data_IF_934669823223
#
_entry.id   IF_934669823223
#
_cell.length_a   1.000
_cell.length_b   1.000
_cell.length_c   1.000
_cell.angle_alpha   90.00
_cell.angle_beta   90.00
_cell.angle_gamma   90.00
#
_symmetry.space_group_name_H-M   'P 1'
#
loop_
_entity.id
_entity.type
_entity.pdbx_description
1 polymer ?
#
# COMPACT_ATOMS: atom_id res chain seq x y z
N UNK A 1 -8.07 -20.16 11.94
CA UNK A 1 -7.74 -20.75 10.91
C UNK A 1 -8.59 -19.86 9.69
N UNK A 2 -9.79 -20.62 9.76
CA UNK A 2 -10.74 -20.16 8.67
C UNK A 2 -10.71 -18.39 8.58
N UNK A 3 -10.75 -17.43 10.09
CA UNK A 3 -11.24 -16.11 10.06
C UNK A 3 -9.86 -15.45 9.75
N UNK A 4 -8.45 -16.17 9.88
CA UNK A 4 -7.33 -15.70 9.81
C UNK A 4 -7.32 -15.37 7.91
N UNK A 5 -7.59 -16.43 7.28
CA UNK A 5 -6.77 -17.00 5.72
C UNK A 5 -8.35 -15.33 5.38
N UNK A 6 -9.31 -15.85 5.77
CA UNK A 6 -10.49 -14.85 5.41
C UNK A 6 -9.61 -13.38 5.47
N UNK A 7 -9.52 -12.88 6.75
CA UNK A 7 -9.05 -11.06 6.85
C UNK A 7 -7.36 -11.04 6.38
N UNK A 8 -6.84 -12.05 5.85
CA UNK A 8 -5.83 -11.80 4.87
C UNK A 8 -5.55 -11.48 3.30
N UNK A 9 -6.89 -12.60 2.93
CA UNK A 9 -7.41 -12.20 1.76
C UNK A 9 -8.35 -10.79 2.03
N UNK A 10 -8.87 -10.92 2.39
CA UNK A 10 -9.72 -9.37 2.33
C UNK A 10 -9.08 -8.07 2.55
N UNK A 11 -7.47 -8.17 3.52
CA UNK A 11 -6.46 -6.99 3.23
C UNK A 11 -6.07 -6.70 2.16
N UNK A 12 -5.62 -8.25 1.45
CA UNK A 12 -4.97 -8.56 -0.34
C UNK A 12 -6.14 -7.26 -1.07
N UNK A 13 -7.13 -7.46 -0.61
CA UNK A 13 -8.11 -7.36 -1.90
C UNK A 13 -8.66 -5.82 -1.43
N UNK A 14 -8.08 -5.33 -0.32
CA UNK A 14 -8.60 -3.98 -0.05
C UNK A 14 -7.00 -2.87 -0.50
N UNK A 15 -6.48 -3.85 -1.03
CA UNK A 15 -5.20 -3.51 -1.39
C UNK A 15 -5.13 -3.07 -3.13
N UNK A 16 -5.83 -3.98 -3.36
CA UNK A 16 -5.94 -4.32 -4.84
C UNK A 16 -7.01 -3.02 -4.81
N UNK A 17 -8.12 -2.89 -4.01
CA UNK A 17 -8.96 -2.02 -4.64
C UNK A 17 -8.35 0.06 -4.36
N UNK A 18 -7.31 0.33 -3.17
CA UNK A 18 -6.37 0.80 -2.84
C UNK A 18 -5.65 1.39 -4.59
N UNK A 19 -4.82 0.42 -4.96
CA UNK A 19 -4.21 0.47 -6.21
C UNK A 19 -5.51 0.55 -7.59
N UNK A 20 -6.45 -0.01 -7.22
CA UNK A 20 -7.05 0.76 -8.99
C UNK A 20 -8.01 2.06 -8.52
N UNK A 21 -8.41 2.69 -7.29
CA UNK A 21 -8.65 3.88 -7.01
C UNK A 21 -7.71 4.82 -7.57
N UNK A 22 -6.65 4.82 -7.02
CA UNK A 22 -5.36 5.59 -7.10
C UNK A 22 -4.88 5.81 -8.74
N UNK A 23 -5.16 4.51 -9.15
CA UNK A 23 -4.37 4.42 -10.76
C UNK A 23 -5.46 5.35 -11.67
N UNK A 24 -7.11 4.84 -11.37
CA UNK A 24 -8.08 5.94 -11.88
C UNK A 24 -8.67 7.32 -11.78
N UNK A 25 -8.01 7.58 -10.45
CA UNK A 25 -8.44 8.75 -9.87
C UNK A 25 -7.69 9.70 -9.02
N UNK A 26 -6.17 8.47 -8.82
CA UNK A 26 -5.07 9.83 -7.82
C UNK A 26 -6.06 10.18 -6.43
N UNK A 27 -6.48 9.11 -6.01
CA UNK A 27 -7.24 9.16 -4.69
C UNK A 27 -7.46 7.89 -4.04
N UNK A 28 -6.73 7.89 -2.65
CA UNK A 28 -6.71 6.95 -2.12
C UNK A 28 -7.98 6.95 -0.71
N UNK A 29 -9.43 6.58 -0.79
CA UNK A 29 -10.70 6.91 0.19
C UNK A 29 -10.32 6.21 1.47
N UNK A 30 -10.36 7.00 2.51
CA UNK A 30 -9.66 7.28 3.34
C UNK A 30 -10.17 5.66 4.55
N UNK A 31 -11.49 5.00 3.84
CA UNK A 31 -12.34 4.51 4.33
C UNK A 31 -11.50 2.93 4.28
N UNK A 32 -10.54 2.88 3.19
CA UNK A 32 -9.38 1.86 2.92
C UNK A 32 -9.04 1.70 3.82
N UNK A 33 -7.93 2.54 4.11
CA UNK A 33 -6.92 1.96 5.32
C UNK A 33 -7.80 2.00 6.98
N UNK A 34 -9.21 2.73 7.36
CA UNK A 34 -10.03 2.74 8.13
C UNK A 34 -10.75 1.20 8.35
N UNK A 35 -10.74 0.81 6.96
CA UNK A 35 -11.35 -0.94 7.29
C UNK A 35 -10.29 -1.94 7.59
N UNK A 36 -9.02 -1.59 6.92
CA UNK A 36 -7.77 -2.34 6.89
C UNK A 36 -7.10 -2.33 8.41
N UNK A 37 -7.20 -1.09 9.09
CA UNK A 37 -7.46 -1.41 11.01
C UNK A 37 -8.08 -1.91 11.82
N UNK A 38 -9.45 -1.52 11.26
CA UNK A 38 -10.77 -2.65 12.21
C UNK A 38 -10.87 -4.14 11.54
N UNK A 39 -10.62 -4.24 10.80
CA UNK A 39 -10.38 -5.95 10.42
C UNK A 39 -9.08 -5.94 11.01
N UNK A 40 -8.37 -5.55 10.96
CA UNK A 40 -7.16 -6.30 11.59
C UNK A 40 -7.51 -6.08 13.25
N UNK A 41 -8.15 -5.58 13.76
CA UNK A 41 -8.21 -5.18 15.18
C UNK A 41 -9.16 -6.47 15.84
N UNK A 42 -10.12 -6.70 14.91
CA UNK A 42 -11.07 -8.03 14.78
C UNK A 42 -10.69 -9.30 14.63
N UNK A 43 -9.52 -9.36 13.54
CA UNK A 43 -8.74 -10.40 13.20
C UNK A 43 -7.75 -10.91 14.48
N UNK A 44 -6.88 -9.82 15.01
CA UNK A 44 -5.68 -10.31 15.79
C UNK A 44 -5.87 -11.09 16.77
N UNK A 45 -6.96 -11.61 17.78
CA UNK A 45 -7.02 -12.55 18.15
C UNK A 45 -7.02 -13.76 17.96
N UNK A 46 -7.26 -13.86 16.55
CA UNK A 46 -7.94 -15.25 15.57
C UNK A 46 -6.29 -15.00 15.22
N UNK A 47 -5.04 -14.34 14.80
CA UNK A 47 -4.11 -14.19 14.03
C UNK A 47 -2.99 -14.61 15.15
N UNK A 48 -3.18 -15.38 16.29
CA UNK A 48 -2.19 -16.02 17.15
C UNK A 48 -1.11 -15.27 17.63
N UNK A 49 -1.42 -13.70 17.59
CA UNK A 49 -0.57 -12.85 17.62
C UNK A 49 -0.43 -12.85 19.80
N UNK A 50 0.70 -13.18 20.10
CA UNK A 50 0.82 -12.45 21.67
C UNK A 50 0.54 -11.15 22.29
N UNK A 51 -0.13 -10.68 23.33
CA UNK A 51 -0.27 -9.68 23.83
C UNK A 51 1.13 -8.71 23.31
N UNK A 52 2.04 -8.95 23.34
CA UNK A 52 3.54 -8.19 23.25
C UNK A 52 3.86 -8.39 21.57
N UNK A 53 3.63 -9.11 20.68
CA UNK A 53 3.49 -8.84 19.36
C UNK A 53 2.10 -7.99 18.58
N UNK A 54 0.91 -7.83 18.96
CA UNK A 54 -0.08 -7.09 19.01
C UNK A 54 0.57 -5.54 19.28
N UNK A 55 0.60 -5.38 20.79
CA UNK A 55 1.73 -4.10 20.76
C UNK A 55 2.78 -3.73 20.16
N UNK A 56 4.05 -4.44 19.65
CA UNK A 56 4.34 -4.07 19.17
C UNK A 56 4.34 -3.62 17.15
N UNK A 57 3.00 -4.37 16.77
CA UNK A 57 2.28 -4.21 15.72
C UNK A 57 1.93 -2.85 15.30
N UNK A 58 0.85 -2.66 16.85
CA UNK A 58 0.69 -1.20 17.02
C UNK A 58 1.31 -0.01 17.12
N UNK A 59 2.62 -0.09 17.89
CA UNK A 59 3.55 0.76 17.86
C UNK A 59 4.35 0.74 16.59
N UNK A 60 4.53 -0.36 15.72
CA UNK A 60 5.11 0.07 14.14
C UNK A 60 3.96 0.43 13.44
N UNK A 61 2.71 0.57 13.41
CA UNK A 61 1.74 1.63 12.90
C UNK A 61 1.68 2.83 13.20
N UNK A 62 2.06 3.24 14.48
CA UNK A 62 1.97 4.72 15.16
C UNK A 62 3.29 5.41 14.49
N UNK A 63 4.85 4.35 14.86
CA UNK A 63 5.44 4.74 14.41
C UNK A 63 5.66 5.42 12.65
N UNK A 64 5.11 4.27 11.86
CA UNK A 64 4.77 4.71 10.28
C UNK A 64 4.31 5.91 10.01
N UNK A 65 2.97 5.67 10.76
CA UNK A 65 2.21 6.67 10.51
C UNK A 65 2.91 8.22 10.73
N UNK A 66 3.36 8.25 12.10
CA UNK A 66 3.92 9.83 12.62
C UNK A 66 5.48 9.70 11.60
N UNK A 67 6.09 8.96 11.17
CA UNK A 67 7.11 9.13 9.96
C UNK A 67 6.70 9.83 9.01
N UNK A 68 5.25 9.04 8.47
CA UNK A 68 4.57 9.37 6.87
C UNK A 68 3.81 10.94 7.74
N UNK A 69 3.31 11.23 8.56
CA UNK A 69 3.38 13.08 8.59
C UNK A 69 4.08 13.71 8.14
N UNK A 70 5.17 13.44 9.01
CA UNK A 70 6.38 14.16 8.63
C UNK A 70 6.64 13.86 7.75
N UNK A 71 6.89 13.93 6.57
CA UNK A 71 7.31 13.62 5.31
C UNK A 71 5.54 14.42 4.56
N UNK A 72 4.59 14.13 4.95
CA UNK A 72 3.51 14.71 4.00
C UNK A 72 3.66 15.95 4.42
N UNK A 73 3.74 16.54 5.23
CA UNK A 73 4.04 18.47 5.96
C UNK A 73 4.47 18.83 4.49
N UNK A 74 5.93 18.43 4.09
CA UNK A 74 6.61 19.08 3.30
C UNK A 74 6.41 18.89 1.97
N UNK A 75 5.14 18.14 1.86
CA UNK A 75 4.93 17.84 0.30
C UNK A 75 5.38 16.33 -0.68
N UNK A 76 6.47 15.65 0.29
CA UNK A 76 7.14 14.49 0.10
C UNK A 76 6.18 13.10 -0.58
N UNK A 77 5.22 13.18 0.28
CA UNK A 77 4.35 12.16 0.43
C UNK A 77 2.78 12.04 0.46
N UNK A 78 2.09 11.08 -0.41
CA UNK A 78 0.78 11.81 -0.48
C UNK A 78 0.11 11.25 0.63
N UNK A 79 -1.03 12.39 1.55
CA UNK A 79 -1.39 12.30 3.01
C UNK A 79 -2.22 10.19 2.44
N UNK A 80 -3.45 10.38 1.45
CA UNK A 80 -3.27 9.06 1.22
C UNK A 80 -2.51 7.24 1.03
N UNK A 81 -1.53 8.31 0.86
CA UNK A 81 -0.02 6.96 0.90
C UNK A 81 0.24 6.64 2.30
N UNK A 82 0.63 7.80 2.69
CA UNK A 82 0.98 7.62 4.21
C UNK A 82 -0.11 6.79 5.44
N UNK A 83 -1.65 6.59 5.00
CA UNK A 83 -2.26 6.24 5.51
C UNK A 83 -2.52 4.58 5.27
N UNK A 84 -2.26 4.67 3.92
CA UNK A 84 -2.48 2.91 3.22
C UNK A 84 -0.61 2.16 3.78
N UNK A 85 0.21 3.01 3.78
CA UNK A 85 1.60 2.26 4.59
C UNK A 85 1.80 2.16 5.68
N UNK A 86 0.93 3.24 6.55
CA UNK A 86 0.62 3.00 8.37
C UNK A 86 -0.33 1.73 8.22
N UNK A 87 -1.78 1.50 7.25
CA UNK A 87 -2.45 0.43 7.75
C UNK A 87 -1.71 -0.89 7.19
N UNK A 88 -0.87 -0.82 6.53
CA UNK A 88 0.07 -1.90 5.96
C UNK A 88 0.99 -2.31 7.06
N UNK A 89 1.73 -1.50 7.58
CA UNK A 89 2.28 -1.46 8.36
C UNK A 89 1.71 -2.13 9.86
N UNK A 90 0.60 -1.99 9.93
CA UNK A 90 -0.15 -3.09 11.14
C UNK A 90 -0.24 -4.28 11.10
N UNK A 91 -0.39 -4.49 9.63
CA UNK A 91 -0.36 -5.91 9.06
C UNK A 91 1.10 -6.63 9.39
N UNK A 92 1.78 -6.17 8.79
CA UNK A 92 3.07 -7.03 8.59
C UNK A 92 3.48 -6.97 10.47
N UNK A 93 3.60 -5.59 10.62
CA UNK A 93 4.31 -5.46 12.30
C UNK A 93 5.84 -5.57 12.26
N UNK A 94 6.39 -5.43 13.38
CA UNK A 94 7.96 -5.02 13.18
C UNK A 94 8.61 -6.72 13.11
N UNK A 95 9.65 -7.43 12.62
CA UNK A 95 10.34 -6.64 11.61
C UNK A 95 9.94 -6.44 9.69
N UNK A 96 9.23 -7.17 9.74
CA UNK A 96 8.49 -7.19 7.80
C UNK A 96 8.08 -6.16 7.75
N UNK A 97 7.66 -5.25 8.60
CA UNK A 97 7.47 -3.98 7.66
C UNK A 97 8.29 -3.09 7.21
N UNK A 98 9.86 -3.21 7.58
CA UNK A 98 11.02 -2.60 7.10
C UNK A 98 11.06 -3.47 5.12
N UNK A 99 10.64 -5.03 5.27
CA UNK A 99 10.49 -5.33 3.53
C UNK A 99 9.38 -4.99 3.10
N UNK A 100 8.68 -4.89 3.51
CA UNK A 100 7.18 -4.19 3.27
C UNK A 100 7.57 -2.76 2.47
N UNK A 101 8.00 -1.54 3.31
CA UNK A 101 8.17 -0.46 2.63
C UNK A 101 9.09 -0.35 1.75
N UNK A 102 10.94 -1.12 1.82
CA UNK A 102 11.69 -1.83 1.07
C UNK A 102 11.49 -2.46 -0.32
N UNK A 103 10.44 -3.18 -0.55
CA UNK A 103 9.39 -3.62 -1.77
C UNK A 103 8.61 -2.71 -2.86
N UNK A 104 7.56 -1.75 -1.77
CA UNK A 104 6.97 -0.86 -2.05
C UNK A 104 7.86 0.74 -2.49
N UNK A 105 8.65 0.71 -1.91
CA UNK A 105 9.51 1.50 -2.28
C UNK A 105 10.18 1.24 -4.07
N UNK A 106 10.64 0.10 -3.99
CA UNK A 106 11.31 -0.65 -5.27
C UNK A 106 10.24 -0.97 -6.52
N UNK A 107 8.79 -1.03 -5.85
CA UNK A 107 8.11 -0.85 -6.83
C UNK A 107 7.90 0.26 -7.32
N UNK A 108 7.45 1.51 -6.29
CA UNK A 108 7.38 2.57 -6.92
C UNK A 108 8.49 3.35 -7.53
N UNK A 109 9.89 3.11 -7.33
CA UNK A 109 11.02 3.35 -8.38
C UNK A 109 10.71 2.85 -10.18
N UNK A 110 10.34 1.31 -9.62
CA UNK A 110 10.06 1.08 -11.10
C UNK A 110 8.86 1.98 -11.96
N UNK A 111 7.63 1.85 -11.39
CA UNK A 111 6.65 2.49 -11.77
C UNK A 111 6.96 4.26 -12.18
N UNK A 112 7.85 4.92 -11.38
CA UNK A 112 8.80 6.04 -12.13
C UNK A 112 9.07 6.16 -13.05
N UNK A 113 9.83 4.88 -13.28
CA UNK A 113 10.70 5.04 -14.54
C UNK A 113 10.26 3.94 -15.72
N UNK A 114 8.93 3.39 -15.80
CA UNK A 114 8.40 3.07 -16.85
C UNK A 114 7.39 4.06 -17.10
N UNK A 115 6.57 4.93 -16.02
CA UNK A 115 5.98 6.79 -16.54
C UNK A 115 6.89 7.17 -16.94
N UNK A 116 7.69 8.06 -16.89
CA UNK A 116 8.57 8.82 -17.31
C UNK A 116 9.07 7.99 -18.74
N UNK A 117 9.25 6.74 -19.11
CA UNK A 117 9.95 6.08 -20.21
C UNK A 117 8.47 6.61 -21.29
N UNK A 118 7.28 5.91 -20.90
CA UNK A 118 6.37 6.09 -21.17
C UNK A 118 5.92 7.61 -21.99
N UNK A 119 5.99 8.54 -20.93
CA UNK A 119 5.47 10.12 -21.29
C UNK A 119 7.13 10.10 -22.37
N UNK A 120 7.44 10.06 -22.54
CA UNK A 120 8.01 10.33 -23.99
C UNK A 120 8.11 9.87 -24.86
N UNK A 121 7.56 8.84 -25.16
CA UNK A 121 7.27 7.56 -25.97
C UNK A 121 5.55 8.26 -26.81
N UNK A 122 4.61 8.17 -25.74
CA UNK A 122 3.20 8.47 -25.92
C UNK A 122 2.79 10.00 -26.82
N UNK A 123 3.55 10.90 -26.67
CA UNK A 123 3.42 11.94 -27.52
C UNK A 123 3.71 11.69 -29.24
N UNK A 124 4.38 10.38 -29.55
CA UNK A 124 4.95 9.85 -31.14
C UNK A 124 3.29 8.91 -31.28
N UNK A 125 2.67 8.50 -30.36
CA UNK A 125 1.51 7.61 -30.95
C UNK A 125 0.23 8.40 -31.21
N UNK A 126 -0.35 7.74 -32.07
CA UNK A 126 -1.35 8.15 -32.53
C UNK A 126 -3.09 8.31 -31.75
N UNK A 127 -2.84 8.72 -30.44
CA UNK A 127 -3.61 8.70 -29.55
C UNK A 127 -4.16 10.30 -29.28
N UNK A 128 -5.10 10.38 -29.03
CA UNK A 128 -6.07 11.35 -28.79
C UNK A 128 -5.64 12.58 -27.92
N UNK A 129 -4.51 13.64 -27.19
CA UNK A 129 -4.64 14.32 -26.22
C UNK A 129 -5.28 14.77 -25.15
N UNK A 130 -6.97 14.31 -25.16
CA UNK A 130 -7.89 14.11 -24.73
C UNK A 130 -7.66 12.56 -23.67
N UNK A 131 -7.68 11.85 -24.33
CA UNK A 131 -7.20 10.54 -23.98
C UNK A 131 -6.31 10.04 -22.83
N UNK A 132 -5.01 10.98 -23.48
CA UNK A 132 -3.31 10.81 -22.59
C UNK A 132 -3.96 11.83 -21.07
N UNK A 133 -4.79 13.34 -21.56
CA UNK A 133 -4.70 14.12 -20.36
C UNK A 133 -5.65 13.60 -19.20
N UNK A 134 -6.25 12.97 -19.02
CA UNK A 134 -7.04 11.69 -18.34
C UNK A 134 -6.26 10.27 -17.40
N UNK A 135 -5.44 10.48 -17.86
CA UNK A 135 -4.54 8.88 -17.35
C UNK A 135 -3.05 9.67 -16.55
N UNK A 136 -2.58 8.80 -15.91
CA UNK A 136 -1.10 8.96 -15.45
C UNK A 136 0.35 9.06 -16.69
N UNK A 137 -0.33 9.51 -17.50
CA UNK A 137 0.89 9.44 -18.91
C UNK A 137 0.56 11.19 -19.13
N UNK A 138 -0.27 12.12 -18.87
CA UNK A 138 -0.07 13.17 -18.72
C UNK A 138 0.73 13.58 -18.42
N UNK A 139 1.66 14.77 -19.08
CA UNK A 139 2.81 15.89 -18.84
C UNK A 139 2.17 16.16 -16.81
N UNK A 140 3.09 15.63 -15.85
CA UNK A 140 2.74 16.51 -14.88
C UNK A 140 1.95 16.21 -14.01
N UNK A 141 0.91 14.78 -14.64
CA UNK A 141 0.34 14.37 -13.87
C UNK A 141 0.84 13.52 -12.79
N UNK A 142 0.19 13.16 -11.00
CA UNK A 142 0.94 12.29 -10.34
C UNK A 142 1.61 10.57 -10.57
N UNK A 143 1.70 10.28 -10.25
CA UNK A 143 2.06 9.11 -9.91
C UNK A 143 1.25 8.27 -9.22
N UNK A 144 0.58 7.10 -9.22
CA UNK A 144 -0.44 6.19 -8.74
C UNK A 144 0.28 5.34 -7.88
N UNK A 145 1.07 5.86 -6.95
CA UNK A 145 2.01 5.40 -5.83
C UNK A 145 0.83 3.85 -5.18
N UNK A 146 -0.28 3.98 -4.75
CA UNK A 146 -0.88 3.19 -4.62
C UNK A 146 -0.66 1.92 -4.71
N UNK A 147 -0.26 2.26 -6.10
CA UNK A 147 0.06 0.30 -7.23
C UNK A 147 1.15 -0.39 -6.59
N UNK A 148 2.24 0.40 -6.56
CA UNK A 148 3.46 0.42 -6.03
C UNK A 148 3.37 -0.33 -4.26
N UNK A 149 2.63 0.79 -3.67
CA UNK A 149 2.19 0.56 -2.13
C UNK A 149 1.71 -1.00 -2.11
N UNK A 150 0.65 -1.46 -2.63
CA UNK A 150 0.27 -2.69 -3.29
C UNK A 150 0.60 -4.07 -3.39
N UNK A 151 1.63 -4.12 -4.66
CA UNK A 151 2.45 -4.26 -5.40
C UNK A 151 3.14 -4.97 -4.21
N UNK A 152 4.36 -4.05 -3.35
CA UNK A 152 5.24 -4.80 -2.22
C UNK A 152 4.54 -5.09 -1.29
N UNK A 153 3.18 -4.60 -0.75
CA UNK A 153 2.38 -5.52 -0.04
C UNK A 153 2.14 -7.20 -0.26
N UNK A 154 1.74 -7.58 -1.74
CA UNK A 154 0.95 -8.52 -2.11
C UNK A 154 2.70 -9.13 -2.58
N UNK A 155 3.59 -8.59 -2.35
CA UNK A 155 4.33 -9.45 -2.58
C UNK A 155 5.43 -10.07 -1.60
N UNK A 156 5.03 -9.51 -0.57
CA UNK A 156 5.59 -9.22 1.21
C UNK A 156 4.45 -10.79 1.80
N UNK A 157 3.29 -10.12 1.21
CA UNK A 157 2.15 -11.10 2.12
C UNK A 157 2.58 -12.91 2.35
N UNK A 158 3.05 -13.44 1.12
CA UNK A 158 3.39 -14.86 1.27
C UNK A 158 5.01 -15.33 2.25
N UNK A 159 5.34 -14.25 2.41
CA UNK A 159 6.85 -14.51 3.03
C UNK A 159 6.26 -14.05 4.71
N UNK A 160 5.78 -12.94 5.02
CA UNK A 160 4.87 -12.33 6.22
C UNK A 160 5.25 -13.64 7.56
N UNK A 161 5.48 -12.98 8.46
CA UNK A 161 5.15 -13.91 9.66
C UNK A 161 3.99 -14.41 9.64
N UNK A 162 3.04 -13.55 9.76
CA UNK A 162 1.54 -13.74 9.66
C UNK A 162 1.20 -14.93 8.58
N UNK A 163 1.54 -14.48 7.61
CA UNK A 163 1.17 -16.16 6.63
C UNK A 163 1.48 -17.01 7.01
N UNK A 164 3.10 -17.32 7.12
CA UNK A 164 4.03 -18.25 7.43
C UNK A 164 2.96 -19.17 8.68
N UNK A 165 2.61 -18.37 9.62
CA UNK A 165 2.07 -18.96 10.71
C UNK A 165 0.30 -19.75 10.79
N UNK A 166 -0.12 -19.60 9.54
CA UNK A 166 -1.48 -20.53 8.71
C UNK A 166 -1.48 -21.13 8.08
N UNK A 167 -0.49 -20.92 6.99
CA UNK A 167 0.04 -21.45 5.36
C UNK A 167 0.68 -22.97 5.97
N UNK A 168 1.29 -22.69 7.27
CA UNK A 168 2.06 -24.10 7.47
C UNK A 168 1.71 -25.12 8.72
#
# INVERSE_FOLDING_TARGET
>A
EFIANTALLAFAFLMLIAAWTDAMKFIIPNWIPGVMIVLWLAAAPFLGLGWAQAGLALATFAGVLALGMALWGPGWLGGGDVKLIAAGALWFGWPDVLAFIVFAAAAGGVLALVLIALRRVVPALPVSAETIGKTALAPGAPAPYAVAIAAGALFMLPQSALFTAYAG
#
